data_IF_646496745048
#
_entry.id   IF_646496745048
#
_cell.length_a   1.000
_cell.length_b   1.000
_cell.length_c   1.000
_cell.angle_alpha   90.00
_cell.angle_beta   90.00
_cell.angle_gamma   90.00
#
_symmetry.space_group_name_H-M   'P 1'
#
loop_
_entity.id
_entity.type
_entity.pdbx_description
1 polymer ?
#
# COMPACT_ATOMS: atom_id res chain seq x y z
N UNK A 1 4.52 -53.76 12.54
CA UNK A 1 6.07 -53.78 11.08
C UNK A 1 5.14 -53.61 10.09
N UNK A 2 5.39 -52.57 9.19
CA UNK A 2 5.09 -52.21 7.70
C UNK A 2 4.15 -52.07 7.16
N UNK A 3 3.86 -50.78 6.86
CA UNK A 3 3.76 -49.93 5.28
C UNK A 3 3.16 -50.48 4.33
N UNK A 4 2.85 -49.67 3.43
CA UNK A 4 2.51 -49.66 2.04
C UNK A 4 1.03 -49.67 1.77
N UNK A 5 -0.03 -48.72 1.55
CA UNK A 5 0.27 -47.80 0.38
C UNK A 5 0.39 -48.37 -0.99
N UNK A 6 -0.78 -47.68 -2.08
CA UNK A 6 -0.66 -47.39 -3.53
C UNK A 6 -1.70 -46.59 -3.68
N UNK A 7 -1.30 -45.49 -3.98
CA UNK A 7 -1.93 -44.42 -5.18
C UNK A 7 -3.12 -44.79 -6.29
N UNK A 8 -3.88 -44.06 -6.28
CA UNK A 8 -4.10 -42.81 -7.73
C UNK A 8 -5.39 -42.65 -8.18
N UNK A 9 -6.14 -41.40 -8.61
CA UNK A 9 -5.37 -40.24 -9.11
C UNK A 9 -6.49 -39.53 -10.14
N UNK A 10 -7.11 -38.78 -9.87
CA UNK A 10 -7.83 -38.07 -11.16
C UNK A 10 -7.77 -36.38 -11.00
N UNK A 11 -7.41 -35.67 -11.82
CA UNK A 11 -7.72 -34.11 -12.11
C UNK A 11 -7.85 -33.17 -11.12
N UNK A 12 -6.55 -32.38 -10.41
CA UNK A 12 -7.02 -30.89 -9.73
C UNK A 12 -7.08 -30.53 -11.28
N UNK A 13 -7.46 -29.87 -11.47
CA UNK A 13 -7.46 -28.62 -11.99
C UNK A 13 -6.92 -27.21 -12.17
N UNK A 14 -5.79 -27.31 -12.36
CA UNK A 14 -4.59 -26.04 -12.28
C UNK A 14 -5.04 -24.85 -13.10
N UNK A 15 -5.89 -23.87 -12.14
CA UNK A 15 -6.22 -22.85 -12.61
C UNK A 15 -4.82 -21.85 -12.15
N UNK A 16 -4.04 -21.84 -13.00
CA UNK A 16 -2.96 -21.29 -13.34
C UNK A 16 -3.04 -19.64 -12.38
N UNK A 17 -2.85 -18.98 -12.16
CA UNK A 17 -2.53 -17.18 -12.01
C UNK A 17 -1.10 -17.05 -12.25
N UNK A 18 -1.59 -15.98 -12.64
CA UNK A 18 -0.18 -15.36 -13.48
C UNK A 18 1.19 -15.04 -12.60
N UNK A 19 0.88 -14.98 -10.94
CA UNK A 19 1.70 -14.79 -10.17
C UNK A 19 2.17 -16.09 -9.21
N UNK A 20 2.06 -17.42 -10.08
CA UNK A 20 2.68 -18.13 -9.35
C UNK A 20 2.60 -19.06 -7.73
N UNK A 21 1.66 -18.53 -7.67
CA UNK A 21 1.10 -18.95 -6.13
C UNK A 21 -0.15 -20.07 -6.50
N UNK A 22 0.71 -21.28 -5.92
CA UNK A 22 0.36 -22.39 -5.58
C UNK A 22 -0.71 -22.78 -4.44
N UNK A 23 -1.86 -22.91 -5.20
CA UNK A 23 -2.88 -22.75 -4.14
C UNK A 23 -2.95 -24.68 -3.62
N UNK A 24 -2.07 -24.52 -3.01
CA UNK A 24 -2.34 -26.29 -1.85
C UNK A 24 -3.69 -26.11 -1.24
N UNK A 25 -4.17 -27.15 -1.58
CA UNK A 25 -5.76 -27.29 -1.15
C UNK A 25 -5.27 -26.65 0.56
N UNK A 26 -6.92 -26.28 0.85
CA UNK A 26 -7.16 -25.99 2.51
C UNK A 26 -5.77 -25.82 3.40
N UNK A 27 -5.05 -23.84 2.91
CA UNK A 27 -5.33 -23.56 4.40
C UNK A 27 -6.52 -23.10 5.32
N UNK A 28 -7.02 -23.77 5.82
CA UNK A 28 -7.46 -23.08 7.30
C UNK A 28 -6.91 -22.73 7.90
N UNK A 29 -6.59 -21.28 7.69
CA UNK A 29 -5.97 -20.70 8.64
C UNK A 29 -6.93 -20.67 10.15
N UNK A 30 -6.72 -21.76 10.57
CA UNK A 30 -7.19 -21.97 12.28
C UNK A 30 -5.94 -21.34 13.05
N UNK A 31 -4.99 -20.57 12.86
CA UNK A 31 -4.42 -19.67 14.38
C UNK A 31 -3.97 -18.84 13.19
N UNK A 32 -3.94 -17.67 13.62
CA UNK A 32 -2.55 -16.64 13.05
C UNK A 32 -1.19 -16.57 13.72
N UNK A 33 0.04 -16.24 12.98
CA UNK A 33 1.06 -15.98 13.21
C UNK A 33 1.57 -14.86 13.19
N UNK A 34 2.09 -14.23 14.16
CA UNK A 34 2.59 -12.72 14.14
C UNK A 34 4.26 -12.99 13.43
N UNK A 35 4.14 -12.33 12.15
CA UNK A 35 5.48 -12.16 11.39
C UNK A 35 6.00 -11.24 11.98
N UNK A 36 5.95 -9.99 12.22
CA UNK A 36 6.60 -9.25 12.90
C UNK A 36 5.76 -8.29 13.92
N UNK A 37 6.45 -7.43 14.55
CA UNK A 37 6.62 -6.67 15.87
C UNK A 37 6.03 -7.48 17.14
N UNK A 38 5.72 -7.35 18.03
CA UNK A 38 5.54 -7.47 19.32
C UNK A 38 4.11 -7.62 19.88
N UNK A 39 3.46 -8.72 20.06
CA UNK A 39 2.36 -9.29 20.17
C UNK A 39 2.10 -8.36 21.45
N UNK A 40 0.70 -7.36 21.76
CA UNK A 40 0.49 -6.83 22.90
C UNK A 40 1.37 -5.79 23.49
N UNK A 41 2.54 -5.36 22.86
CA UNK A 41 3.39 -4.37 23.34
C UNK A 41 3.54 -3.14 22.00
N UNK A 42 3.13 -2.01 22.16
CA UNK A 42 3.57 -0.82 21.89
C UNK A 42 4.49 -0.42 22.15
N UNK A 43 5.62 0.32 20.76
CA UNK A 43 6.60 0.56 21.12
C UNK A 43 7.30 1.38 19.87
N UNK A 44 8.57 1.72 20.40
CA UNK A 44 9.77 1.97 19.51
C UNK A 44 10.80 1.24 18.87
N UNK A 45 11.03 0.65 19.67
CA UNK A 45 12.37 -0.52 19.44
C UNK A 45 11.75 -1.63 17.82
N UNK A 46 13.09 -1.87 17.50
CA UNK A 46 13.16 -2.16 16.35
C UNK A 46 12.10 -3.52 15.57
N UNK A 47 11.72 -3.94 17.02
CA UNK A 47 10.98 -5.54 17.26
C UNK A 47 9.57 -4.80 17.68
N UNK A 48 8.85 -3.54 18.10
CA UNK A 48 7.96 -3.16 18.01
C UNK A 48 7.35 -1.97 17.12
N UNK A 49 5.76 -1.74 16.64
CA UNK A 49 5.07 -0.96 16.31
C UNK A 49 4.28 -0.31 17.11
N UNK A 50 3.76 1.24 16.77
CA UNK A 50 2.59 2.24 17.39
C UNK A 50 1.63 2.43 16.16
N UNK A 51 0.77 1.89 16.34
CA UNK A 51 -0.44 2.16 15.45
C UNK A 51 -0.15 1.93 13.90
N UNK A 52 0.90 0.44 13.65
CA UNK A 52 0.66 0.31 12.28
C UNK A 52 -0.44 0.13 11.37
N UNK A 53 -0.40 0.84 9.96
CA UNK A 53 -1.96 0.97 9.48
C UNK A 53 -1.47 0.11 7.55
N UNK A 54 -0.33 0.22 7.50
CA UNK A 54 0.14 -0.24 6.04
C UNK A 54 1.01 -0.80 6.48
N UNK A 55 0.87 -2.21 5.02
CA UNK A 55 2.02 -2.68 4.98
C UNK A 55 2.07 -3.30 3.14
N UNK A 56 3.15 -3.45 2.53
CA UNK A 56 3.75 -3.85 1.16
C UNK A 56 4.91 -4.29 1.12
N UNK A 57 4.89 -5.34 0.55
CA UNK A 57 5.78 -6.84 0.32
C UNK A 57 6.31 -6.15 -1.16
N UNK A 58 7.72 -6.94 -1.20
CA UNK A 58 8.50 -6.79 -2.30
C UNK A 58 8.75 -7.66 -3.31
N UNK A 59 9.45 -8.41 -4.16
CA UNK A 59 9.16 -9.68 -5.27
C UNK A 59 10.05 -10.58 -3.75
N UNK A 60 10.60 -10.49 -3.14
CA UNK A 60 11.35 -11.39 -1.93
C UNK A 60 10.67 -11.34 -0.83
N UNK A 61 9.82 -11.46 -0.63
CA UNK A 61 8.35 -11.61 0.70
C UNK A 61 9.29 -10.43 1.90
N UNK A 62 10.18 -9.70 1.19
CA UNK A 62 10.03 -8.47 2.27
C UNK A 62 9.28 -7.73 3.04
N UNK A 63 8.90 -7.53 4.31
CA UNK A 63 7.43 -6.80 4.60
C UNK A 63 8.01 -5.17 4.74
N UNK A 64 7.77 -4.27 4.45
CA UNK A 64 7.43 -2.77 4.55
C UNK A 64 6.33 -2.30 5.15
N UNK A 65 6.45 -2.19 6.56
CA UNK A 65 5.14 -1.69 7.67
C UNK A 65 5.30 -0.01 7.86
N UNK A 66 4.64 0.14 7.39
CA UNK A 66 4.17 2.50 7.74
C UNK A 66 3.71 1.56 9.54
N UNK A 67 4.73 2.41 10.34
CA UNK A 67 4.47 2.50 11.54
C UNK A 67 4.38 3.89 11.69
N UNK A 68 3.17 3.77 11.53
CA UNK A 68 2.47 5.66 11.64
C UNK A 68 2.57 6.25 13.10
N UNK A 69 2.60 5.24 14.10
CA UNK A 69 2.84 6.04 15.30
C UNK A 69 4.35 6.48 15.83
N UNK A 70 5.24 6.06 14.79
CA UNK A 70 6.52 6.32 15.00
C UNK A 70 7.14 7.15 13.98
N UNK A 71 6.24 7.42 12.86
CA UNK A 71 6.37 7.96 12.25
C UNK A 71 7.48 8.11 11.38
N UNK A 72 7.61 5.90 10.55
CA UNK A 72 8.91 5.79 9.94
C UNK A 72 8.11 4.01 8.90
N UNK A 73 9.13 3.76 8.32
CA UNK A 73 8.72 2.57 7.48
C UNK A 73 9.83 1.48 7.79
N UNK A 74 9.10 0.64 8.14
CA UNK A 74 10.29 -0.74 9.50
C UNK A 74 10.17 -1.63 8.08
N UNK A 75 11.24 -1.93 7.46
CA UNK A 75 11.51 -3.62 6.69
C UNK A 75 11.65 -4.36 7.88
N UNK A 76 11.21 -5.61 7.12
CA UNK A 76 11.20 -6.89 7.81
C UNK A 76 11.86 -8.09 6.42
N UNK A 77 12.83 -9.00 6.70
CA UNK A 77 12.92 -9.86 5.99
C UNK A 77 11.80 -11.43 6.45
N UNK A 78 11.43 -12.19 5.52
CA UNK A 78 10.90 -13.38 6.34
C UNK A 78 11.94 -14.15 7.52
N UNK A 79 11.28 -14.62 8.66
CA UNK A 79 11.75 -14.98 9.49
C UNK A 79 12.84 -13.92 10.41
N UNK A 80 12.85 -12.85 10.17
CA UNK A 80 13.16 -11.81 11.07
C UNK A 80 12.65 -11.22 11.83
N UNK A 81 13.45 -11.41 13.48
CA UNK A 81 12.49 -11.00 14.80
C UNK A 81 12.97 -9.57 14.74
N UNK A 82 13.95 -8.58 14.50
CA UNK A 82 13.92 -6.97 14.33
C UNK A 82 14.14 -6.57 12.86
N UNK A 83 12.85 -5.22 12.73
CA UNK A 83 13.35 -4.77 12.04
C UNK A 83 14.38 -3.27 11.31
N UNK A 84 14.12 -3.23 10.27
CA UNK A 84 15.30 -2.17 10.07
C UNK A 84 14.41 -0.87 9.30
N UNK A 85 15.06 0.50 10.25
CA UNK A 85 13.77 1.16 9.99
C UNK A 85 14.72 2.25 8.25
N UNK A 86 14.15 2.11 7.34
CA UNK A 86 14.22 2.30 5.73
C UNK A 86 13.84 3.64 5.84
N UNK A 87 12.58 4.56 6.37
CA UNK A 87 12.31 5.77 6.52
C UNK A 87 11.84 6.42 7.24
N UNK A 88 12.11 7.36 7.81
CA UNK A 88 11.78 8.22 9.47
C UNK A 88 12.27 9.58 9.17
N UNK A 89 12.46 10.62 7.81
CA UNK A 89 12.82 11.95 7.88
C UNK A 89 11.35 12.53 7.49
N UNK A 90 11.12 13.69 7.55
CA UNK A 90 9.63 14.22 7.00
C UNK A 90 8.93 14.28 7.23
N UNK A 91 8.05 12.95 7.57
CA UNK A 91 6.81 12.24 7.66
C UNK A 91 5.81 12.77 9.27
N UNK A 92 4.31 13.25 8.88
CA UNK A 92 3.70 13.15 10.06
C UNK A 92 2.76 12.32 10.09
N UNK A 93 2.67 11.66 10.71
CA UNK A 93 1.35 10.54 10.61
C UNK A 93 0.65 9.92 9.75
N UNK A 94 2.09 9.16 8.89
CA UNK A 94 1.71 8.89 7.39
C UNK A 94 0.99 7.67 7.81
N UNK A 95 0.49 7.08 6.99
CA UNK A 95 -1.11 5.84 6.93
C UNK A 95 -1.10 5.12 5.97
N UNK A 96 -0.23 5.52 4.88
CA UNK A 96 -0.18 4.85 3.19
C UNK A 96 1.20 4.15 3.09
N UNK A 97 1.51 2.84 2.65
CA UNK A 97 2.95 2.77 1.40
C UNK A 97 2.52 1.79 0.97
N UNK A 98 3.18 2.02 -0.40
CA UNK A 98 3.05 0.46 -1.61
C UNK A 98 4.34 1.31 -2.66
N UNK A 99 5.04 0.60 -3.32
CA UNK A 99 5.72 0.21 -4.40
C UNK A 99 5.09 0.77 -5.48
N UNK A 100 6.65 1.97 -6.11
CA UNK A 100 6.43 1.91 -7.41
C UNK A 100 6.70 1.14 -8.21
N UNK A 101 6.64 0.96 -9.61
CA UNK A 101 7.30 -0.11 -10.31
C UNK A 101 8.98 -0.60 -10.04
N UNK A 102 9.57 0.96 -10.19
CA UNK A 102 10.85 0.95 -10.18
C UNK A 102 11.54 0.95 -9.01
N UNK A 103 10.94 0.22 -8.22
CA UNK A 103 11.11 0.03 -6.39
C UNK A 103 11.30 0.77 -5.30
N UNK A 104 10.86 2.21 -6.04
CA UNK A 104 10.70 3.05 -5.05
C UNK A 104 9.15 2.99 -3.70
N UNK A 105 9.50 3.31 -2.57
CA UNK A 105 8.50 3.36 -1.50
C UNK A 105 7.57 4.80 -1.96
N UNK A 106 6.24 4.85 -2.24
CA UNK A 106 5.44 6.33 -1.90
C UNK A 106 4.42 5.72 -0.87
N UNK A 107 4.66 7.37 -0.28
CA UNK A 107 3.87 7.14 1.33
C UNK A 107 2.71 8.36 1.38
N UNK A 108 1.44 7.88 1.89
CA UNK A 108 0.73 9.20 2.42
C UNK A 108 0.89 9.41 3.54
N UNK A 109 1.48 10.83 3.68
CA UNK A 109 2.16 11.73 4.75
C UNK A 109 1.02 12.67 5.02
N UNK A 110 -0.34 11.41 6.08
CA UNK A 110 -1.34 11.91 6.19
C UNK A 110 -1.34 13.69 7.01
N UNK A 111 -0.06 13.66 8.39
CA UNK A 111 -0.19 15.02 8.55
C UNK A 111 -0.04 16.47 8.03
N UNK A 112 1.10 15.79 6.85
CA UNK A 112 1.58 16.83 6.05
C UNK A 112 1.11 16.87 4.88
N UNK A 113 -0.86 16.37 4.96
CA UNK A 113 -1.20 16.27 3.43
C UNK A 113 -0.63 16.24 1.95
N UNK A 114 0.35 15.28 2.24
CA UNK A 114 1.22 15.46 0.84
C UNK A 114 1.14 13.60 0.34
N UNK A 115 1.78 13.23 -0.69
CA UNK A 115 2.40 12.31 -0.95
C UNK A 115 3.92 12.66 -1.18
N UNK A 116 4.87 11.41 -0.30
CA UNK A 116 6.05 11.90 -0.94
C UNK A 116 6.69 9.95 -1.65
N UNK A 117 7.52 9.85 -2.45
CA UNK A 117 8.23 9.24 -2.62
C UNK A 117 9.66 9.01 -2.32
N UNK A 118 9.88 8.02 -2.46
CA UNK A 118 11.37 7.59 -1.27
C UNK A 118 12.18 6.49 -1.80
N UNK A 119 13.42 6.98 -3.16
CA UNK A 119 14.28 6.37 -3.33
C UNK A 119 14.63 4.75 -2.38
N UNK A 120 14.19 3.50 -2.14
CA UNK A 120 14.38 2.54 -1.09
C UNK A 120 14.66 1.42 -2.09
N UNK A 121 15.90 1.36 -3.14
CA UNK A 121 16.31 0.60 -3.89
C UNK A 121 16.15 -0.43 -3.38
N UNK A 122 14.67 -1.19 -4.71
CA UNK A 122 14.69 -2.83 -3.88
C UNK A 122 15.03 -3.02 -5.58
N UNK A 123 16.13 -4.02 -5.17
CA UNK A 123 16.79 -4.65 -6.86
C UNK A 123 15.48 -4.17 -7.78
N UNK A 124 15.61 -3.91 -8.71
CA UNK A 124 14.73 -4.05 -10.25
C UNK A 124 15.29 -5.93 -10.36
N UNK A 125 13.60 -5.66 -10.88
CA UNK A 125 12.62 -7.23 -11.58
C UNK A 125 14.54 -6.97 -13.11
N UNK A 126 14.87 -8.81 -12.93
CA UNK A 126 15.68 -9.17 -14.06
C UNK A 126 17.11 -8.82 -13.85
N UNK A 127 18.16 -9.99 -13.82
CA UNK A 127 19.17 -9.94 -14.27
C UNK A 127 20.25 -9.58 -13.05
N UNK A 128 20.07 -8.90 -12.13
CA UNK A 128 21.31 -8.65 -11.22
C UNK A 128 21.47 -9.48 -10.57
N UNK A 129 22.30 -10.89 -10.45
CA UNK A 129 22.64 -11.77 -9.10
C UNK A 129 22.91 -11.06 -7.95
N UNK A 130 23.22 -9.93 -8.21
CA UNK A 130 23.83 -9.05 -6.22
C UNK A 130 23.22 -8.15 -6.42
N UNK A 131 22.19 -7.79 -5.56
CA UNK A 131 21.38 -6.48 -5.13
C UNK A 131 22.26 -5.77 -4.37
N UNK A 132 22.51 -4.72 -4.71
CA UNK A 132 23.82 -4.30 -3.59
C UNK A 132 22.29 -3.30 -3.12
N UNK A 133 21.65 -3.89 -2.20
CA UNK A 133 21.19 -3.01 -1.25
C UNK A 133 21.33 -1.43 -0.92
N UNK A 134 21.08 -0.99 -0.76
CA UNK A 134 21.72 0.90 -0.02
C UNK A 134 21.28 0.57 0.72
N UNK A 135 22.47 0.23 1.77
CA UNK A 135 22.05 0.22 3.29
C UNK A 135 21.89 1.55 3.69
N UNK A 136 21.09 2.32 4.18
CA UNK A 136 20.92 3.63 3.92
C UNK A 136 19.43 4.12 4.43
N UNK A 137 19.19 5.03 5.47
CA UNK A 137 17.91 6.04 5.34
C UNK A 137 18.14 6.34 4.35
N UNK A 138 16.99 6.24 3.66
CA UNK A 138 16.09 7.13 2.54
C UNK A 138 16.52 8.47 3.53
N UNK A 139 16.99 9.51 3.11
CA UNK A 139 17.38 10.72 3.83
C UNK A 139 16.25 11.93 3.41
N UNK A 140 15.93 11.78 2.04
CA UNK A 140 15.19 12.93 1.40
C UNK A 140 14.39 12.32 0.54
N UNK A 141 13.56 12.61 0.49
CA UNK A 141 11.63 11.61 -0.46
C UNK A 141 11.54 13.01 -1.26
N UNK A 142 11.09 12.89 -2.32
CA UNK A 142 10.11 13.64 -3.33
C UNK A 142 8.83 13.84 -3.30
N UNK A 143 8.15 15.06 -2.63
CA UNK A 143 6.45 15.44 -2.84
C UNK A 143 6.40 15.03 -4.07
N UNK A 144 5.01 14.02 -4.81
CA UNK A 144 5.08 14.10 -5.71
C UNK A 144 3.43 14.27 -6.33
N UNK A 145 2.64 14.67 -5.03
CA UNK A 145 1.31 15.13 -4.75
C UNK A 145 0.81 16.14 -3.57
N UNK A 146 -0.18 16.95 -3.14
CA UNK A 146 -0.16 17.43 -2.54
C UNK A 146 0.82 18.49 -1.79
N UNK A 147 1.23 19.27 -3.31
CA UNK A 147 2.27 20.24 -3.08
C UNK A 147 2.36 22.10 -2.45
N UNK A 148 0.86 21.54 -1.63
CA UNK A 148 0.96 22.94 -0.67
C UNK A 148 1.55 22.88 0.80
N UNK A 149 1.93 23.92 1.22
CA UNK A 149 2.21 23.21 3.01
C UNK A 149 1.02 23.43 4.08
N UNK A 150 0.05 23.43 3.19
CA UNK A 150 -1.63 23.34 4.36
C UNK A 150 -2.25 22.60 3.27
N UNK A 151 -3.45 21.39 4.35
CA UNK A 151 -4.47 20.50 3.42
C UNK A 151 -5.36 21.86 3.11
N UNK A 152 -5.87 20.89 1.91
CA UNK A 152 -7.28 21.73 0.84
C UNK A 152 -7.52 21.07 -0.50
N UNK A 153 -8.98 21.55 -0.86
CA UNK A 153 -9.51 20.66 -1.89
C UNK A 153 -9.29 20.74 -3.18
N UNK A 154 -8.54 21.59 -3.47
CA UNK A 154 -7.88 22.25 -4.81
C UNK A 154 -7.06 20.56 -5.53
N UNK A 155 -6.87 21.05 -7.10
CA UNK A 155 -6.86 19.32 -7.94
C UNK A 155 -4.92 19.04 -7.51
N UNK A 156 -4.29 20.61 -7.20
CA UNK A 156 -2.57 20.46 -7.04
C UNK A 156 -3.30 20.12 -4.74
N UNK A 157 -3.86 20.12 -4.65
CA UNK A 157 -4.13 19.81 -2.73
C UNK A 157 -4.60 18.28 -2.46
N UNK A 158 -4.09 17.94 -0.99
CA UNK A 158 -4.27 16.76 -0.49
C UNK A 158 -5.14 17.39 0.91
N UNK A 159 -5.75 17.00 1.54
CA UNK A 159 -6.28 17.25 3.11
C UNK A 159 -6.30 15.52 3.48
N UNK A 160 -5.88 15.29 4.73
CA UNK A 160 -5.49 13.77 5.38
C UNK A 160 -5.18 12.85 4.31
N UNK A 161 -4.26 12.49 3.27
CA UNK A 161 -4.58 11.18 2.86
C UNK A 161 -4.21 10.06 3.45
N UNK A 162 -4.77 9.14 3.20
CA UNK A 162 -4.92 7.71 4.22
C UNK A 162 -4.08 6.39 3.48
N UNK A 163 -4.79 6.33 2.17
CA UNK A 163 -3.99 5.56 1.28
C UNK A 163 -3.62 5.82 0.01
N UNK A 164 -2.80 4.98 -0.15
CA UNK A 164 -1.96 4.74 -1.73
C UNK A 164 -1.82 3.75 -2.85
N UNK A 165 -1.66 4.18 -3.39
CA UNK A 165 -1.70 3.04 -4.79
C UNK A 165 -0.82 3.34 -6.22
N UNK A 166 0.13 2.71 -6.39
CA UNK A 166 0.68 3.13 -7.87
C UNK A 166 0.83 1.42 -8.70
N UNK A 167 0.17 2.45 -9.80
CA UNK A 167 0.04 1.58 -11.16
C UNK A 167 1.55 1.04 -11.94
N UNK A 168 1.61 0.13 -12.99
CA UNK A 168 2.83 0.06 -13.36
C UNK A 168 3.05 1.52 -14.40
N UNK A 169 1.98 2.06 -14.70
CA UNK A 169 2.19 3.01 -15.12
C UNK A 169 3.35 4.26 -14.41
N UNK A 170 3.28 3.89 -13.20
CA UNK A 170 3.69 5.69 -12.57
C UNK A 170 2.25 6.42 -12.34
N UNK A 171 1.29 5.66 -12.16
CA UNK A 171 0.35 6.57 -11.67
C UNK A 171 -0.16 6.79 -10.43
N UNK A 172 -0.29 7.62 -9.56
CA UNK A 172 -0.72 7.51 -8.10
C UNK A 172 -2.16 7.66 -7.94
N UNK A 173 -2.65 6.75 -6.96
CA UNK A 173 -4.02 6.97 -6.72
C UNK A 173 -4.14 7.19 -4.99
N UNK A 174 -4.84 8.30 -4.71
CA UNK A 174 -4.57 8.53 -3.35
C UNK A 174 -5.96 8.48 -2.54
N UNK A 175 -6.01 8.05 -1.78
CA UNK A 175 -7.61 8.18 -1.08
C UNK A 175 -6.95 9.40 -0.23
N UNK A 176 -7.73 10.58 -0.46
CA UNK A 176 -7.94 11.90 0.22
C UNK A 176 -9.04 12.19 1.02
N UNK A 177 -8.90 11.18 1.84
CA UNK A 177 -9.92 11.27 3.38
C UNK A 177 -10.62 12.34 3.56
N UNK A 178 -9.59 13.08 3.71
CA UNK A 178 -11.17 14.67 4.27
C UNK A 178 -11.84 14.97 3.52
N UNK A 179 -11.21 15.00 2.36
CA UNK A 179 -12.00 15.40 0.75
C UNK A 179 -12.88 14.69 0.62
N UNK A 180 -13.33 13.25 1.06
CA UNK A 180 -13.83 12.10 0.88
C UNK A 180 -14.13 11.83 -1.01
N UNK A 181 -12.77 11.28 -1.52
CA UNK A 181 -12.36 11.31 -2.96
C UNK A 181 -10.90 10.31 -2.88
N UNK A 182 -10.97 9.59 -3.99
CA UNK A 182 -10.40 9.43 -4.63
C UNK A 182 -9.30 10.01 -5.53
N UNK A 183 -8.28 10.86 -5.61
CA UNK A 183 -7.20 11.50 -6.47
C UNK A 183 -6.18 10.81 -7.28
N UNK A 184 -6.25 10.91 -8.08
CA UNK A 184 -5.46 10.33 -9.84
C UNK A 184 -4.00 11.58 -10.07
N UNK A 185 -3.04 11.02 -9.74
CA UNK A 185 -1.88 11.82 -9.94
C UNK A 185 -0.85 10.96 -11.49
N UNK A 186 -0.55 11.23 -12.67
CA UNK A 186 0.53 11.11 -12.80
C UNK A 186 1.68 11.67 -12.76
N UNK A 187 2.80 10.88 -12.66
CA UNK A 187 4.09 11.11 -11.83
C UNK A 187 4.75 12.10 -12.77
N UNK A 188 5.19 13.40 -11.51
CA UNK A 188 6.09 14.21 -12.66
C UNK A 188 4.79 15.64 -13.14
N UNK A 189 3.24 15.24 -12.76
CA UNK A 189 2.69 16.12 -13.28
C UNK A 189 2.05 16.62 -11.56
N UNK A 190 1.50 18.38 -11.85
CA UNK A 190 1.25 18.54 -10.58
C UNK A 190 0.03 18.95 -10.24
N UNK A 191 -0.25 18.56 -11.08
CA UNK A 191 -2.60 18.48 -10.85
C UNK A 191 -2.99 16.95 -10.60
N UNK A 192 -3.57 16.98 -10.12
CA UNK A 192 -4.74 15.45 -9.68
C UNK A 192 -5.82 15.38 -10.58
N UNK A 193 -6.48 14.70 -10.39
CA UNK A 193 -7.80 14.49 -10.79
C UNK A 193 -8.78 13.59 -9.71
N UNK A 194 -9.84 14.27 -9.56
CA UNK A 194 -11.23 13.45 -8.64
C UNK A 194 -10.99 12.10 -9.63
N UNK A 195 -11.15 10.57 -8.93
CA UNK A 195 -11.98 9.53 -9.98
C UNK A 195 -12.76 8.65 -9.42
N UNK A 196 -13.13 8.47 -8.09
CA UNK A 196 -13.67 8.49 -7.18
C UNK A 196 -14.16 9.55 -6.04
N UNK A 197 -15.62 9.68 -5.65
CA UNK A 197 -16.21 10.51 -4.46
C UNK A 197 -15.58 11.53 -4.86
N UNK A 198 -15.36 12.80 -4.03
CA UNK A 198 -15.68 13.98 -4.27
C UNK A 198 -17.04 14.96 -3.93
N UNK A 199 -17.99 14.12 -3.37
CA UNK A 199 -19.43 15.06 -3.49
C UNK A 199 -19.61 15.51 -1.72
N UNK A 200 -18.40 15.59 -1.39
CA UNK A 200 -18.93 15.29 0.38
C UNK A 200 -19.13 13.82 0.93
N UNK A 201 -18.68 13.97 1.94
CA UNK A 201 -19.62 12.26 2.82
C UNK A 201 -20.87 12.11 2.82
N UNK A 202 -21.12 10.86 2.30
CA UNK A 202 -22.73 10.15 2.10
C UNK A 202 -22.88 8.66 1.91
N UNK A 203 -23.99 8.23 1.54
CA UNK A 203 -23.97 6.80 1.68
C UNK A 203 -24.36 6.47 0.27
N UNK A 204 -24.87 7.49 -0.35
CA UNK A 204 -24.96 7.25 -1.96
C UNK A 204 -23.31 6.61 -2.73
N UNK A 205 -23.26 6.08 -3.99
CA UNK A 205 -23.06 5.15 -4.79
C UNK A 205 -21.68 6.32 -5.05
N UNK A 206 -22.09 7.71 -5.44
CA UNK A 206 -21.27 8.88 -5.85
C UNK A 206 -20.54 9.20 -4.83
N UNK A 207 -20.47 9.05 -3.42
CA UNK A 207 -19.87 9.44 -2.65
C UNK A 207 -18.66 8.26 -1.78
N UNK A 208 -17.64 9.11 -1.27
CA UNK A 208 -17.18 7.82 -0.33
C UNK A 208 -17.32 8.38 1.41
N UNK A 209 -17.23 7.73 2.54
CA UNK A 209 -17.34 8.38 3.86
C UNK A 209 -15.67 8.24 4.52
N UNK A 210 -15.70 8.08 5.70
CA UNK A 210 -14.29 7.64 5.61
C UNK A 210 -13.31 6.14 5.40
N UNK A 211 -13.08 6.52 4.07
CA UNK A 211 -11.74 5.23 3.55
C UNK A 211 -11.24 4.90 4.28
N UNK A 212 -10.63 3.44 4.60
CA UNK A 212 -9.21 2.99 4.61
C UNK A 212 -8.41 2.47 3.85
N UNK A 213 -8.75 1.69 3.16
CA UNK A 213 -8.08 0.40 2.22
C UNK A 213 -8.35 1.47 0.41
N UNK A 214 -6.81 1.24 -0.40
CA UNK A 214 -7.22 1.72 -1.40
C UNK A 214 -6.65 0.49 -2.23
N UNK A 215 -7.37 -0.07 -3.45
CA UNK A 215 -6.62 -0.66 -4.92
C UNK A 215 -7.19 -0.34 -6.04
N UNK A 216 -6.50 -0.64 -6.62
CA UNK A 216 -6.69 -0.11 -8.09
C UNK A 216 -6.09 -1.39 -9.15
N UNK A 217 -7.17 -2.08 -10.15
CA UNK A 217 -6.82 -3.42 -10.79
C UNK A 217 -6.44 -2.93 -11.93
N UNK A 218 -6.29 -3.95 -12.95
CA UNK A 218 -5.57 -3.63 -14.27
C UNK A 218 -6.13 -3.08 -15.13
N UNK A 219 -7.44 -2.78 -15.42
CA UNK A 219 -8.39 -1.94 -15.94
C UNK A 219 -8.38 -0.46 -15.12
N UNK A 220 -8.17 -0.46 -14.29
CA UNK A 220 -7.79 0.97 -13.22
C UNK A 220 -8.98 1.62 -12.86
N UNK A 221 -10.15 0.16 -12.47
CA UNK A 221 -10.93 -0.09 -11.32
C UNK A 221 -10.38 0.53 -10.47
N UNK A 222 -11.24 1.85 -9.50
CA UNK A 222 -11.23 1.52 -7.87
C UNK A 222 -11.77 1.56 -7.15
N UNK A 223 -11.13 0.51 -6.24
CA UNK A 223 -11.78 -0.18 -4.63
C UNK A 223 -11.58 0.52 -3.61
N UNK A 224 -12.84 1.23 -2.83
CA UNK A 224 -11.95 1.58 -1.54
C UNK A 224 -12.95 1.07 -0.63
N UNK A 225 -12.36 0.60 0.72
CA UNK A 225 -12.76 0.09 1.72
C UNK A 225 -13.24 1.33 2.48
N UNK A 226 -14.42 1.13 2.87
CA UNK A 226 -15.03 2.36 3.60
C UNK A 226 -15.74 2.58 5.08
N UNK A 227 -14.46 2.45 6.15
CA UNK A 227 -15.15 2.09 7.33
C UNK A 227 -16.59 2.99 7.31
N UNK A 228 -16.48 4.39 7.32
CA UNK A 228 -17.48 4.76 7.74
C UNK A 228 -18.97 5.07 6.78
N UNK A 229 -19.31 3.74 6.19
CA UNK A 229 -20.18 3.04 5.35
C UNK A 229 -20.50 1.97 5.29
N UNK A 230 -19.19 1.00 6.22
CA UNK A 230 -19.24 0.00 6.02
C UNK A 230 -19.74 -0.86 5.06
N UNK A 231 -18.86 -0.93 4.33
CA UNK A 231 -18.89 -1.55 2.98
C UNK A 231 -16.95 -1.46 1.64
N UNK A 232 -17.40 -2.09 0.68
CA UNK A 232 -16.58 -1.76 -0.13
C UNK A 232 -17.29 -1.61 -1.62
N UNK A 233 -16.22 -0.14 -2.50
CA UNK A 233 -16.95 0.26 -3.29
C UNK A 233 -16.50 0.43 -4.39
N UNK A 234 -16.85 -0.40 -5.88
CA UNK A 234 -15.85 -0.06 -6.58
C UNK A 234 -16.25 0.87 -7.97
N UNK A 235 -15.01 1.36 -8.40
CA UNK A 235 -15.76 2.34 -9.44
C UNK A 235 -14.64 1.95 -10.92
N UNK A 236 -15.82 1.79 -11.93
CA UNK A 236 -15.30 1.74 -13.31
C UNK A 236 -14.47 2.07 -13.77
N UNK A 237 -13.27 2.36 -14.70
CA UNK A 237 -12.79 3.49 -15.41
C UNK A 237 -13.41 3.21 -16.60
N UNK A 238 -14.59 3.87 -16.69
CA UNK A 238 -15.35 4.19 -17.55
C UNK A 238 -15.06 5.05 -18.78
N UNK A 239 -14.17 4.34 -19.89
CA UNK A 239 -14.05 5.23 -20.97
C UNK A 239 -15.18 5.87 -21.99
N UNK A 240 -15.89 6.96 -20.76
CA UNK A 240 -17.09 7.77 -21.45
C UNK A 240 -17.51 8.43 -19.50
N UNK A 241 -17.02 9.73 -20.00
CA UNK A 241 -17.60 10.92 -19.28
C UNK A 241 -16.85 10.95 -18.12
N UNK A 242 -15.90 12.37 -17.87
CA UNK A 242 -15.60 12.78 -16.72
C UNK A 242 -16.60 13.37 -16.01
N UNK A 243 -16.87 13.55 -14.61
CA UNK A 243 -17.49 14.49 -13.57
C UNK A 243 -16.96 15.01 -13.36
#
# INVERSE_FOLDING_TARGET
>A
MVAGNSTAGSALNQLRNPYGLYVDSVYDAVTGVTLCGQSGVAGSWSNQFSSPTSITLDQFGNMYIMDSGNNRIQKWTPGATFGVTVVSASMSSPKGVAFDPSGNLGVADSGNHRAILYSVICPPTTTSTTPAFRSGLASTGTVVAGYTTSGGSGSSQLNGPTAIFLDLNRTLYILDNLNYRVQKWIYGQPLGFTVAGGRGSGTTLDKISTGQGLFVDDQSSVYVSEIGNDRVTRWDNTIAGGI
#
